data_IF_396754591668
#
_entry.id   IF_396754591668
#
_cell.length_a   1.000
_cell.length_b   1.000
_cell.length_c   1.000
_cell.angle_alpha   90.00
_cell.angle_beta   90.00
_cell.angle_gamma   90.00
#
_symmetry.space_group_name_H-M   'P 1'
#
loop_
_entity.id
_entity.type
_entity.pdbx_description
1 polymer ?
#
# COMPACT_ATOMS: atom_id res chain seq x y z
N UNK A 1 -16.32 -13.57 -5.78
CA UNK A 1 -15.57 -13.13 -6.37
C UNK A 1 -16.19 -11.93 -7.67
N UNK A 2 -16.00 -10.59 -8.04
CA UNK A 2 -16.94 -9.74 -8.57
C UNK A 2 -15.52 -9.39 -9.49
N UNK A 3 -15.54 -9.31 -11.04
CA UNK A 3 -14.46 -8.75 -11.99
C UNK A 3 -14.59 -8.36 -12.99
N UNK A 4 -14.13 -7.52 -13.65
CA UNK A 4 -14.63 -6.74 -15.30
C UNK A 4 -13.46 -7.06 -15.58
N UNK A 5 -13.37 -6.54 -16.96
CA UNK A 5 -12.62 -6.86 -18.47
C UNK A 5 -12.84 -5.95 -18.80
N UNK A 6 -11.91 -4.91 -19.82
CA UNK A 6 -12.37 -4.08 -20.78
C UNK A 6 -11.03 -3.83 -21.20
N UNK A 7 -10.94 -3.20 -22.98
CA UNK A 7 -9.48 -2.99 -23.56
C UNK A 7 -8.40 -2.31 -22.68
N UNK A 8 -8.91 -1.41 -21.90
CA UNK A 8 -8.25 -0.14 -21.14
C UNK A 8 -8.09 -0.51 -19.58
N UNK A 9 -8.99 -1.39 -19.33
CA UNK A 9 -8.58 -1.74 -18.08
C UNK A 9 -9.62 -3.07 -17.29
N UNK A 10 -8.86 -3.15 -16.26
CA UNK A 10 -10.02 -4.94 -15.42
C UNK A 10 -9.98 -4.51 -14.11
N UNK A 11 -10.24 -5.15 -13.18
CA UNK A 11 -10.60 -5.16 -11.89
C UNK A 11 -10.95 -6.54 -11.53
N UNK A 12 -10.58 -6.78 -9.73
CA UNK A 12 -10.59 -8.29 -9.50
C UNK A 12 -11.34 -7.57 -7.76
N UNK A 13 -12.31 -8.03 -7.11
CA UNK A 13 -12.68 -8.25 -5.82
C UNK A 13 -13.01 -8.97 -5.35
N UNK A 14 -12.18 -9.15 -4.40
CA UNK A 14 -12.58 -10.52 -3.73
C UNK A 14 -13.54 -10.12 -1.90
N UNK A 15 -14.11 -11.02 -1.28
CA UNK A 15 -14.33 -10.95 -0.30
C UNK A 15 -14.66 -12.43 0.53
N UNK A 16 -13.85 -12.03 1.68
CA UNK A 16 -13.47 -13.39 2.61
C UNK A 16 -14.55 -13.96 2.94
N UNK A 17 -14.74 -15.31 3.15
CA UNK A 17 -15.76 -16.01 3.29
C UNK A 17 -16.26 -16.13 4.87
N UNK A 18 -17.76 -16.03 5.13
CA UNK A 18 -18.61 -15.86 6.50
C UNK A 18 -17.44 -17.52 7.19
N UNK A 19 -17.53 -16.84 8.40
CA UNK A 19 -16.64 -18.17 9.80
C UNK A 19 -18.03 -17.91 10.28
N UNK A 20 -17.67 -19.26 11.22
CA UNK A 20 -18.77 -19.88 12.26
C UNK A 20 -18.28 -18.92 13.52
N UNK A 21 -17.21 -18.23 14.07
CA UNK A 21 -17.14 -17.23 14.65
C UNK A 21 -17.47 -16.11 14.90
N UNK A 22 -18.28 -15.86 13.60
CA UNK A 22 -18.73 -14.26 13.77
C UNK A 22 -17.55 -13.46 13.66
N UNK A 23 -16.25 -13.70 13.05
CA UNK A 23 -15.29 -12.65 12.44
C UNK A 23 -15.75 -11.63 11.10
N UNK A 24 -15.67 -10.62 11.00
CA UNK A 24 -15.79 -9.75 10.15
C UNK A 24 -15.37 -9.81 8.65
N UNK A 25 -15.99 -10.10 7.36
CA UNK A 25 -15.41 -10.22 6.57
C UNK A 25 -14.76 -9.09 5.60
N UNK A 26 -13.64 -9.56 4.99
CA UNK A 26 -12.84 -8.51 4.34
C UNK A 26 -12.97 -8.44 2.93
N UNK A 27 -13.24 -7.25 2.09
CA UNK A 27 -13.27 -6.97 1.17
C UNK A 27 -12.36 -6.61 0.40
N UNK A 28 -11.04 -6.83 -0.41
CA UNK A 28 -10.38 -6.27 -1.35
C UNK A 28 -10.51 -5.81 -2.74
N UNK A 29 -10.66 -4.80 -2.97
CA UNK A 29 -10.42 -4.70 -4.41
C UNK A 29 -9.36 -4.08 -5.17
N UNK A 30 -8.78 -5.21 -6.38
CA UNK A 30 -7.64 -4.42 -7.20
C UNK A 30 -8.18 -4.05 -8.43
N UNK A 31 -8.37 -2.39 -8.72
CA UNK A 31 -8.30 -2.36 -10.64
C UNK A 31 -6.85 -1.96 -10.70
N UNK A 32 -7.14 -1.95 -12.39
CA UNK A 32 -5.55 -1.76 -13.05
C UNK A 32 -6.56 -0.81 -14.01
N UNK A 33 -5.18 0.13 -14.73
CA UNK A 33 -5.73 0.80 -15.68
C UNK A 33 -4.09 1.19 -16.51
N UNK A 34 -4.34 1.54 -17.88
CA UNK A 34 -2.69 1.36 -18.35
C UNK A 34 -2.81 2.45 -19.40
N UNK A 35 -1.36 2.96 -19.67
CA UNK A 35 -1.43 4.09 -20.64
C UNK A 35 0.25 3.74 -21.22
N UNK A 36 0.64 4.77 -22.37
CA UNK A 36 1.23 4.53 -23.05
C UNK A 36 1.30 4.47 -24.31
N UNK A 37 2.42 3.87 -25.47
CA UNK A 37 1.91 3.54 -27.00
C UNK A 37 1.77 2.26 -26.87
N UNK A 38 1.27 1.43 -26.53
CA UNK A 38 1.10 -0.34 -26.93
C UNK A 38 -0.56 0.02 -27.26
N UNK A 39 -1.32 -0.97 -27.78
CA UNK A 39 -2.37 -0.89 -28.33
C UNK A 39 -2.71 -2.70 -27.99
N UNK A 40 -4.05 -2.43 -27.04
CA UNK A 40 -4.65 -3.37 -26.71
C UNK A 40 -5.14 -4.15 -27.96
N UNK A 41 -5.43 -5.40 -27.42
CA UNK A 41 -5.46 -6.76 -28.30
C UNK A 41 -6.19 -7.34 -28.09
N UNK A 42 -6.67 -7.73 -26.73
CA UNK A 42 -6.89 -8.32 -25.89
C UNK A 42 -7.56 -8.44 -24.72
N UNK A 43 -8.32 -9.43 -23.55
CA UNK A 43 -8.45 -9.56 -22.38
C UNK A 43 -9.14 -10.87 -22.11
N UNK A 44 -8.69 -11.13 -20.85
CA UNK A 44 -9.34 -12.55 -20.74
C UNK A 44 -9.72 -12.63 -19.03
N UNK A 45 -10.36 -12.84 -18.41
CA UNK A 45 -11.08 -13.30 -17.33
C UNK A 45 -11.49 -14.93 -17.10
N UNK A 46 -10.40 -15.20 -15.85
CA UNK A 46 -11.18 -16.86 -15.00
C UNK A 46 -11.60 -16.48 -14.11
N UNK A 47 -11.85 -17.78 -13.06
CA UNK A 47 -11.68 -17.58 -11.56
C UNK A 47 -10.90 -16.90 -10.83
N UNK A 48 -10.21 -16.65 -10.93
CA UNK A 48 -8.74 -16.24 -9.94
C UNK A 48 -7.74 -14.97 -10.56
N UNK A 49 -8.24 -14.78 -12.08
CA UNK A 49 -7.47 -13.81 -12.95
C UNK A 49 -8.43 -12.93 -13.68
N UNK A 50 -7.40 -12.03 -13.63
CA UNK A 50 -7.80 -10.63 -14.99
C UNK A 50 -6.78 -10.28 -15.75
N UNK A 51 -6.72 -10.20 -16.80
CA UNK A 51 -5.61 -9.82 -17.76
C UNK A 51 -5.84 -8.77 -18.96
N UNK A 52 -5.43 -8.29 -19.08
CA UNK A 52 -5.03 -7.55 -20.54
C UNK A 52 -4.05 -7.34 -21.37
N UNK A 53 -4.34 -8.00 -22.73
CA UNK A 53 -2.87 -7.65 -23.33
C UNK A 53 -2.65 -6.86 -24.63
N UNK A 54 -1.78 -6.20 -24.75
CA UNK A 54 -0.88 -5.34 -25.30
C UNK A 54 0.12 -5.81 -26.35
N UNK A 55 0.00 -4.69 -27.66
CA UNK A 55 1.27 -5.21 -28.14
C UNK A 55 1.58 -4.02 -28.80
N UNK A 56 3.04 -3.85 -29.07
CA UNK A 56 3.54 -2.63 -30.33
C UNK A 56 4.67 -3.50 -30.87
N UNK A 57 5.16 -2.26 -32.34
CA UNK A 57 6.13 -2.73 -32.78
C UNK A 57 7.25 -2.16 -32.38
N UNK A 58 8.32 -2.85 -32.13
CA UNK A 58 9.27 -1.80 -31.52
C UNK A 58 10.42 -1.43 -32.89
N UNK A 59 10.25 -0.09 -32.93
CA UNK A 59 11.60 0.32 -33.72
C UNK A 59 12.66 0.72 -33.30
N UNK A 60 13.32 1.82 -33.91
CA UNK A 60 14.39 2.95 -33.37
C UNK A 60 13.91 4.14 -32.21
N UNK A 61 12.99 3.93 -31.88
CA UNK A 61 12.20 4.90 -30.72
C UNK A 61 11.75 3.80 -29.74
N UNK A 62 12.03 4.44 -28.56
CA UNK A 62 11.73 3.72 -27.19
C UNK A 62 9.88 3.64 -27.28
N UNK A 63 9.25 2.80 -26.95
CA UNK A 63 8.06 2.27 -26.77
C UNK A 63 7.67 2.41 -25.17
N UNK A 64 6.63 3.00 -24.53
CA UNK A 64 6.01 2.85 -23.16
C UNK A 64 5.21 2.30 -22.86
N UNK A 65 5.01 1.27 -21.28
CA UNK A 65 4.34 1.19 -20.86
C UNK A 65 3.76 1.19 -19.52
N UNK A 66 2.99 2.18 -19.10
CA UNK A 66 2.40 2.40 -17.99
C UNK A 66 1.31 1.31 -17.28
N UNK A 67 1.60 0.78 -16.34
CA UNK A 67 -0.06 0.30 -15.53
C UNK A 67 0.17 0.87 -13.97
N UNK A 68 -1.26 1.42 -13.82
CA UNK A 68 -1.43 1.91 -12.62
C UNK A 68 -2.77 1.36 -11.96
N UNK A 69 -2.63 0.41 -10.73
CA UNK A 69 -2.93 -0.45 -10.12
C UNK A 69 -3.05 0.04 -8.67
N UNK A 70 -5.01 0.42 -8.35
CA UNK A 70 -5.74 0.89 -7.16
C UNK A 70 -6.02 -0.11 -6.46
N UNK A 71 -5.32 -0.11 -5.04
CA UNK A 71 -6.17 -1.30 -4.29
C UNK A 71 -7.47 -0.28 -3.60
N UNK A 72 -8.22 -0.63 -2.71
CA UNK A 72 -9.55 -0.58 -1.89
C UNK A 72 -10.06 -1.30 -0.81
N UNK A 73 -10.40 -1.16 0.10
CA UNK A 73 -10.92 -2.16 1.06
C UNK A 73 -11.99 -1.95 1.76
N UNK A 74 -12.86 -2.95 2.38
CA UNK A 74 -13.95 -2.67 2.98
C UNK A 74 -13.37 -2.03 4.46
N UNK A 75 -12.11 -1.98 4.67
CA UNK A 75 -12.16 -1.23 6.23
C UNK A 75 -11.84 0.15 6.11
N UNK A 76 -12.39 0.96 4.76
CA UNK A 76 -12.11 1.75 4.47
C UNK A 76 -13.44 2.58 3.80
N UNK A 77 -14.59 1.48 3.24
CA UNK A 77 -16.01 1.67 2.20
C UNK A 77 -16.39 0.21 2.93
N UNK A 78 -17.86 0.94 3.43
CA UNK A 78 -19.06 -0.57 3.95
C UNK A 78 -19.65 -0.95 2.08
N UNK A 79 -19.04 -2.21 2.45
CA UNK A 79 -19.91 -3.52 0.87
C UNK A 79 -18.64 -3.12 -0.14
N UNK A 80 -19.34 -3.87 -1.15
CA UNK A 80 -18.65 -4.55 -1.89
C UNK A 80 -18.98 -3.33 -3.62
N UNK A 81 -20.38 -2.62 -3.41
CA UNK A 81 -20.17 -1.61 -4.26
C UNK A 81 -19.06 -0.39 -3.77
N UNK A 82 -19.31 0.19 -2.29
CA UNK A 82 -18.77 1.27 -2.08
C UNK A 82 -17.21 1.17 -2.00
N UNK A 83 -16.77 -0.03 -1.83
CA UNK A 83 -15.24 -0.72 -2.10
C UNK A 83 -14.69 -0.48 -4.05
N UNK A 84 -15.44 -0.70 -4.49
CA UNK A 84 -15.58 -0.50 -5.98
C UNK A 84 -15.67 0.47 -6.64
N UNK A 85 -16.34 1.51 -6.38
CA UNK A 85 -16.80 2.60 -6.65
C UNK A 85 -16.06 3.81 -6.22
N UNK A 86 -15.05 2.92 -5.00
CA UNK A 86 -13.80 4.43 -4.46
C UNK A 86 -12.64 4.02 -5.53
N UNK A 87 -12.62 2.63 -5.78
CA UNK A 87 -11.52 2.27 -6.64
C UNK A 87 -11.83 2.94 -7.85
N UNK A 88 -12.91 2.94 -8.45
CA UNK A 88 -13.27 3.57 -9.52
C UNK A 88 -13.19 5.15 -9.55
N UNK A 89 -13.24 5.93 -8.64
CA UNK A 89 -13.30 7.45 -8.70
C UNK A 89 -11.64 7.95 -8.33
N UNK A 90 -10.60 6.76 -7.50
CA UNK A 90 -9.45 7.08 -7.15
C UNK A 90 -9.04 7.14 -8.48
N UNK A 91 -9.44 5.88 -9.66
CA UNK A 91 -8.69 5.75 -11.45
C UNK A 91 -8.98 6.58 -12.15
N UNK A 92 -10.15 7.50 -11.62
CA UNK A 92 -10.43 8.45 -12.71
C UNK A 92 -9.65 10.08 -12.29
N UNK A 93 -9.37 10.30 -10.68
CA UNK A 93 -9.06 10.88 -10.47
C UNK A 93 -7.48 11.35 -10.95
N UNK A 94 -6.85 10.23 -11.12
CA UNK A 94 -5.41 10.16 -11.26
C UNK A 94 -5.31 9.66 -12.98
N UNK A 95 -6.22 9.63 -14.24
CA UNK A 95 -6.39 9.33 -15.30
C UNK A 95 -5.95 10.47 -15.97
N UNK A 96 -4.86 10.22 -16.90
CA UNK A 96 -4.12 11.73 -17.69
C UNK A 96 -3.05 12.21 -16.99
N UNK A 97 -3.31 11.87 -15.43
CA UNK A 97 -1.76 12.59 -14.93
C UNK A 97 -0.21 12.07 -15.18
N UNK A 98 0.46 12.50 -15.60
CA UNK A 98 1.85 11.98 -15.59
C UNK A 98 2.36 11.27 -14.79
N UNK A 99 3.28 10.11 -15.30
CA UNK A 99 3.96 8.77 -14.19
C UNK A 99 4.67 9.93 -13.72
N UNK A 100 5.84 11.09 -14.13
CA UNK A 100 6.57 11.26 -13.63
C UNK A 100 6.39 12.59 -12.65
N UNK A 101 4.50 13.06 -12.55
CA UNK A 101 4.09 14.19 -11.45
C UNK A 101 3.64 13.32 -10.58
N UNK A 102 3.13 11.61 -10.31
CA UNK A 102 3.07 10.67 -9.59
C UNK A 102 4.34 10.54 -9.20
N UNK A 103 5.36 10.26 -9.65
CA UNK A 103 6.80 9.97 -9.04
C UNK A 103 7.44 11.10 -8.17
N UNK A 104 7.22 12.46 -8.36
CA UNK A 104 7.73 13.47 -7.80
C UNK A 104 7.08 13.81 -6.33
N UNK A 105 5.68 14.16 -6.58
CA UNK A 105 5.03 13.60 -5.18
C UNK A 105 4.68 12.39 -4.47
N UNK A 106 5.32 11.69 -5.29
CA UNK A 106 6.02 10.15 -4.24
C UNK A 106 7.50 10.47 -3.50
N UNK A 107 8.62 11.35 -4.28
CA UNK A 107 9.60 11.55 -3.72
C UNK A 107 9.81 12.70 -3.06
N UNK A 108 8.78 13.65 -3.35
CA UNK A 108 8.50 14.87 -2.05
C UNK A 108 7.72 14.39 -0.37
N UNK A 109 7.15 13.08 -0.93
CA UNK A 109 6.81 12.41 0.95
C UNK A 109 7.88 12.00 1.60
N UNK A 110 8.86 10.94 0.64
CA UNK A 110 9.96 11.05 0.94
C UNK A 110 11.16 11.52 1.29
N UNK A 111 11.72 12.40 0.53
CA UNK A 111 12.22 13.84 1.26
C UNK A 111 12.01 14.52 2.47
N UNK A 112 10.55 14.87 2.71
CA UNK A 112 10.23 15.68 3.93
C UNK A 112 10.23 14.14 5.26
N UNK A 113 10.09 12.75 4.91
CA UNK A 113 10.77 11.76 5.97
C UNK A 113 12.30 11.93 6.45
N UNK A 114 13.29 12.07 5.35
CA UNK A 114 14.59 11.87 5.32
C UNK A 114 14.96 13.49 5.98
N UNK A 115 14.00 14.86 5.63
CA UNK A 115 14.56 15.86 6.25
C UNK A 115 14.62 15.89 8.10
N UNK A 116 13.42 14.88 8.13
CA UNK A 116 13.48 14.72 10.01
C UNK A 116 14.12 13.63 10.48
N UNK A 117 14.73 12.49 9.48
CA UNK A 117 15.17 11.20 10.13
C UNK A 117 16.69 10.95 9.70
N UNK A 118 16.96 11.55 9.13
CA UNK A 118 18.42 10.65 8.21
C UNK A 118 19.57 11.29 9.88
N UNK A 119 20.21 10.01 8.73
CA UNK A 119 21.43 9.48 9.93
C UNK A 119 22.57 9.56 9.03
N UNK A 120 23.48 10.92 9.09
CA UNK A 120 24.76 10.82 8.67
C UNK A 120 25.86 10.22 9.21
N UNK A 121 26.54 9.01 8.19
CA UNK A 121 27.92 8.81 8.90
C UNK A 121 28.75 8.52 8.01
N UNK A 122 29.71 9.35 8.19
CA UNK A 122 30.84 9.56 7.56
C UNK A 122 32.19 8.24 7.70
N UNK A 123 32.63 8.64 6.85
CA UNK A 123 34.09 7.40 6.84
C UNK A 123 33.65 6.06 6.52
N UNK A 124 32.31 5.29 6.14
CA UNK A 124 31.92 4.69 5.94
C UNK A 124 30.68 3.72 5.11
N UNK A 125 30.68 4.07 3.93
CA UNK A 125 29.66 3.87 3.00
C UNK A 125 28.55 2.87 3.12
N UNK A 126 29.16 1.60 3.98
CA UNK A 126 28.04 0.42 4.10
C UNK A 126 27.53 0.53 5.95
N UNK A 127 28.05 1.18 6.53
CA UNK A 127 27.30 2.04 7.55
C UNK A 127 26.07 2.64 7.27
N UNK A 128 26.70 3.81 6.56
CA UNK A 128 25.85 4.70 5.88
C UNK A 128 24.26 3.89 5.03
N UNK A 129 24.83 3.24 4.47
CA UNK A 129 23.58 2.42 3.61
C UNK A 129 23.02 1.53 4.61
N UNK A 130 23.46 0.43 5.37
CA UNK A 130 22.40 0.18 6.25
C UNK A 130 21.52 0.79 7.10
N UNK A 131 22.44 1.83 7.92
CA UNK A 131 21.28 2.91 8.68
C UNK A 131 19.98 3.26 7.93
N UNK A 132 20.56 4.05 6.50
CA UNK A 132 19.16 4.45 5.84
C UNK A 132 18.31 3.24 5.04
N UNK A 133 18.94 2.25 5.30
CA UNK A 133 18.03 0.69 4.62
C UNK A 133 17.10 0.65 6.17
N UNK A 134 17.27 0.62 7.01
CA UNK A 134 16.54 0.17 8.41
C UNK A 134 15.56 1.63 8.29
N UNK A 135 15.76 2.78 8.18
CA UNK A 135 14.73 3.50 8.24
C UNK A 135 13.63 3.34 7.15
N UNK A 136 14.45 3.67 5.94
CA UNK A 136 13.49 3.56 4.97
C UNK A 136 12.45 1.64 4.78
N UNK A 137 12.88 0.66 5.55
CA UNK A 137 12.24 -0.29 5.50
C UNK A 137 10.85 -0.35 6.61
N UNK A 138 11.64 0.69 7.96
CA UNK A 138 10.67 0.92 8.76
C UNK A 138 9.46 1.98 8.25
N UNK A 139 9.48 2.90 7.88
CA UNK A 139 9.04 3.97 7.36
C UNK A 139 8.05 3.27 6.16
N UNK A 140 8.53 2.44 5.44
CA UNK A 140 7.52 1.80 4.31
C UNK A 140 6.40 0.83 5.37
N UNK A 141 6.74 0.45 6.23
CA UNK A 141 6.02 -0.70 6.80
C UNK A 141 4.85 0.45 7.74
N UNK A 142 5.28 2.00 8.73
CA UNK A 142 4.44 1.73 8.89
C UNK A 142 5.07 3.93 9.04
N UNK A 143 4.38 4.60 9.50
CA UNK A 143 4.19 5.81 9.56
C UNK A 143 3.54 6.66 10.15
N UNK A 144 2.59 6.15 10.73
CA UNK A 144 1.39 7.33 11.84
C UNK A 144 0.03 7.46 10.61
N UNK A 145 0.27 6.95 9.42
CA UNK A 145 -1.10 7.74 8.75
C UNK A 145 -2.24 6.86 8.98
N UNK A 146 -2.06 5.58 9.72
CA UNK A 146 -3.15 5.40 9.81
C UNK A 146 -2.96 4.56 11.73
N UNK A 147 -4.06 5.24 12.38
CA UNK A 147 -4.27 4.74 14.03
C UNK A 147 -4.67 3.60 14.40
N UNK A 148 -5.41 2.76 13.09
CA UNK A 148 -6.13 1.34 13.08
C UNK A 148 -4.75 0.53 13.15
N UNK A 149 -3.32 0.33 12.34
CA UNK A 149 -2.60 0.27 12.09
C UNK A 149 -1.67 -0.30 13.09
N UNK A 150 -0.63 -1.22 13.30
CA UNK A 150 0.71 -1.27 14.09
C UNK A 150 1.57 -1.83 13.03
N UNK A 151 2.99 -2.56 13.76
CA UNK A 151 3.79 -2.56 13.31
C UNK A 151 3.82 -4.36 13.41
N UNK A 152 4.20 -5.18 12.39
CA UNK A 152 4.11 -6.59 12.64
C UNK A 152 5.83 -6.62 12.46
N UNK A 153 6.16 -7.65 12.98
CA UNK A 153 7.78 -8.35 13.03
C UNK A 153 8.44 -8.46 11.60
N UNK A 154 7.55 -8.30 10.74
CA UNK A 154 8.46 -8.44 9.42
C UNK A 154 7.59 -7.61 8.49
N UNK A 155 7.29 -6.60 9.15
CA UNK A 155 6.06 -5.52 7.86
C UNK A 155 5.21 -6.40 7.12
N UNK A 156 5.82 -5.62 5.88
CA UNK A 156 5.17 -6.33 4.70
C UNK A 156 6.15 -7.05 3.44
N UNK A 157 6.96 -7.83 4.42
CA UNK A 157 8.41 -8.69 3.69
C UNK A 157 8.04 -9.97 3.71
N UNK A 158 6.86 -10.81 4.50
CA UNK A 158 6.78 -11.83 4.17
C UNK A 158 5.51 -12.57 5.42
N UNK A 159 5.46 -13.89 5.58
CA UNK A 159 3.75 -14.18 6.17
C UNK A 159 4.49 -14.81 7.63
N UNK A 160 5.78 -15.12 7.75
CA UNK A 160 6.14 -15.58 9.37
C UNK A 160 5.63 -13.78 10.05
N UNK A 161 5.15 -15.05 11.56
CA UNK A 161 4.33 -13.66 12.32
C UNK A 161 2.85 -13.36 11.53
N UNK A 162 2.44 -13.65 11.05
CA UNK A 162 0.90 -13.12 10.68
C UNK A 162 1.03 -11.89 10.56
N UNK A 163 2.04 -10.56 10.58
CA UNK A 163 1.71 -9.15 10.19
C UNK A 163 0.95 -8.91 11.63
N UNK A 164 0.91 -9.63 12.50
CA UNK A 164 0.29 -9.46 14.20
C UNK A 164 0.63 -8.30 15.16
N UNK A 165 0.24 -7.58 15.85
CA UNK A 165 1.00 -7.03 16.72
C UNK A 165 1.99 -7.60 18.03
N UNK A 166 3.36 -7.25 18.24
CA UNK A 166 3.81 -7.47 19.30
C UNK A 166 4.09 -6.71 20.01
N UNK A 167 5.16 -6.90 21.50
CA UNK A 167 5.77 -6.15 22.71
C UNK A 167 6.69 -5.07 21.59
N UNK A 168 7.02 -5.97 20.29
CA UNK A 168 7.88 -5.31 19.57
C UNK A 168 8.17 -3.90 19.54
N UNK A 169 6.74 -3.39 19.21
CA UNK A 169 6.15 -2.15 19.09
C UNK A 169 6.66 -1.18 19.92
N UNK A 170 6.50 -0.95 21.21
CA UNK A 170 6.36 -0.35 22.53
C UNK A 170 7.75 -0.62 22.74
N UNK A 171 8.83 -1.82 22.60
CA UNK A 171 10.05 -1.41 23.28
C UNK A 171 11.16 -1.32 22.45
N UNK A 172 11.15 -1.42 21.03
CA UNK A 172 12.09 -1.12 20.18
C UNK A 172 11.18 0.08 19.47
N UNK A 173 10.22 0.23 18.63
CA UNK A 173 9.94 1.19 17.26
C UNK A 173 9.68 2.22 17.75
N UNK A 174 8.40 2.62 19.59
CA UNK A 174 8.67 3.54 19.50
C UNK A 174 9.52 4.56 19.95
N UNK A 175 10.86 4.14 20.94
CA UNK A 175 11.72 5.08 21.35
C UNK A 175 12.17 5.81 19.85
N UNK A 176 12.34 4.94 18.92
CA UNK A 176 12.56 5.53 17.36
C UNK A 176 12.03 6.66 16.63
N UNK A 177 10.32 5.85 16.91
CA UNK A 177 9.21 7.45 16.65
C UNK A 177 9.63 8.51 16.96
N UNK A 178 9.75 8.47 18.43
CA UNK A 178 9.72 9.84 19.28
C UNK A 178 10.74 10.51 18.58
N UNK A 179 11.79 9.85 18.21
CA UNK A 179 13.49 10.73 17.64
C UNK A 179 12.93 11.26 16.66
N UNK A 180 12.61 10.36 15.61
CA UNK A 180 12.85 10.75 14.03
C UNK A 180 11.88 10.94 13.40
N UNK A 181 10.53 11.25 14.03
CA UNK A 181 8.92 10.88 13.36
C UNK A 181 8.29 12.16 13.94
N UNK A 182 7.47 12.71 13.41
CA UNK A 182 6.06 13.59 14.04
C UNK A 182 5.53 13.23 15.32
N UNK A 183 5.31 13.47 16.26
CA UNK A 183 5.13 12.91 17.64
C UNK A 183 3.83 12.14 17.52
N UNK A 184 2.98 12.67 16.38
CA UNK A 184 1.33 11.84 16.21
C UNK A 184 1.59 10.81 15.60
N UNK A 185 3.04 10.29 15.25
CA UNK A 185 2.96 8.67 14.67
C UNK A 185 3.12 7.66 16.15
N UNK A 186 4.01 7.90 16.89
CA UNK A 186 3.98 7.85 18.85
C UNK A 186 2.55 7.57 19.05
N UNK A 187 1.78 9.01 19.10
CA UNK A 187 0.68 9.01 19.60
C UNK A 187 -0.78 8.03 18.84
N UNK A 188 -0.23 7.30 17.78
CA UNK A 188 -1.22 6.94 16.76
C UNK A 188 -0.96 5.45 17.24
N UNK A 189 0.23 4.91 17.75
CA UNK A 189 0.17 3.73 18.01
C UNK A 189 -0.24 3.49 19.24
N UNK A 190 0.05 4.24 20.17
CA UNK A 190 -0.61 4.56 21.65
C UNK A 190 -1.94 4.15 21.46
N UNK A 191 -2.63 5.36 20.90
CA UNK A 191 -4.27 4.90 20.61
C UNK A 191 -4.73 3.67 20.02
N UNK A 192 -3.74 3.39 19.14
CA UNK A 192 -3.97 1.22 18.92
C UNK A 192 -4.38 1.13 20.05
N UNK A 193 -3.20 0.76 20.75
CA UNK A 193 -3.83 0.22 21.76
C UNK A 193 -4.51 -0.04 22.54
N UNK A 194 -4.71 1.42 23.20
CA UNK A 194 -5.85 2.10 23.42
C UNK A 194 -7.26 1.90 23.22
N UNK A 195 -7.41 1.74 22.38
CA UNK A 195 -8.86 1.27 21.67
C UNK A 195 -9.18 -0.43 21.39
N UNK A 196 -8.02 -1.48 21.88
CA UNK A 196 -8.58 -2.41 22.38
C UNK A 196 -8.48 -2.75 24.00
N UNK A 197 -8.55 -1.53 24.75
CA UNK A 197 -9.14 -1.84 26.04
C UNK A 197 -10.42 -2.07 26.27
N UNK A 198 -11.10 -1.19 25.39
CA UNK A 198 -12.16 -1.56 24.89
C UNK A 198 -13.17 -2.81 24.49
N UNK A 199 -12.56 -3.08 23.61
CA UNK A 199 -12.41 -4.05 23.18
C UNK A 199 -12.41 -5.56 24.36
N UNK A 200 -11.88 -5.67 25.06
CA UNK A 200 -11.05 -6.66 25.44
C UNK A 200 -12.26 -6.50 26.69
N UNK A 201 -13.37 -5.56 27.31
CA UNK A 201 -14.24 -5.27 28.51
C UNK A 201 -15.34 -5.79 28.13
N UNK A 202 -15.98 -6.85 27.19
CA UNK A 202 -16.87 -7.59 26.77
C UNK A 202 -17.11 -9.22 27.01
#
# INVERSE_FOLDING_TARGET
>A
MDKGVSDDRSYIAAQTVANPFGVEQFIVNAGQTFAGSFKAFGGSQTDWQVSNSFEAEVGGTPETFEKRVIVTTSRDYQGLEAVKAAGRALSEKIAGVAFETLLDAHKAGWQHRWEIADVVIEGSDEAQQGIRFNLFQLFSTYYGEDARLNIGPKGFTGEKYGGATYWDTEAYAVPLYLALAEPEVTRNLLQYRRNQIAAGAA
#
